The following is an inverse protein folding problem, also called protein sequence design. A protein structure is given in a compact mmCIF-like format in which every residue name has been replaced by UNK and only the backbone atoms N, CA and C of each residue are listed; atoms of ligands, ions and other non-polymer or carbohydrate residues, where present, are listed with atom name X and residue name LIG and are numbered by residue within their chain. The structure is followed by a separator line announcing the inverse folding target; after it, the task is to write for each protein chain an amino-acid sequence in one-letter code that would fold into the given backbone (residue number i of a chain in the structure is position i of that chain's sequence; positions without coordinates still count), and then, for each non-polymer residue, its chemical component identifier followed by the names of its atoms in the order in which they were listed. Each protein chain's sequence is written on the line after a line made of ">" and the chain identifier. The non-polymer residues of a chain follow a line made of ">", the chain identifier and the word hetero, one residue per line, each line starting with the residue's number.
data_IF_749921308651
#
_entry.id   IF_749921308651
#
_cell.length_a   1.000
_cell.length_b   1.000
_cell.length_c   1.000
_cell.angle_alpha   90.00
_cell.angle_beta   90.00
_cell.angle_gamma   90.00
#
_symmetry.space_group_name_H-M   'P 1'
#
loop_
_entity.id
_entity.type
_entity.pdbx_description
1 polymer ?
#
# COMPACT_ATOMS: atom_id res chain seq x y z
N UNK A 1 -17.92 8.89 -42.49
CA UNK A 1 -18.03 7.94 -41.49
C UNK A 1 -16.80 8.52 -40.87
N UNK A 2 -17.25 9.13 -39.70
CA UNK A 2 -16.31 10.37 -38.55
C UNK A 2 -17.01 9.42 -37.52
N UNK A 3 -15.70 8.72 -37.16
CA UNK A 3 -15.73 8.18 -35.80
C UNK A 3 -15.13 8.76 -34.66
N UNK A 4 -16.57 9.08 -33.96
CA UNK A 4 -16.29 10.34 -32.85
C UNK A 4 -15.63 9.34 -31.43
N UNK A 5 -14.27 9.14 -31.27
CA UNK A 5 -13.55 8.55 -30.30
C UNK A 5 -13.59 9.50 -28.81
N UNK A 6 -14.82 8.93 -28.12
CA UNK A 6 -15.29 9.15 -26.79
C UNK A 6 -13.90 9.31 -26.04
N UNK A 7 -13.29 10.68 -25.58
CA UNK A 7 -12.29 10.79 -24.63
C UNK A 7 -12.47 9.28 -23.43
N UNK A 8 -11.52 9.07 -23.67
CA UNK A 8 -11.06 7.42 -22.93
C UNK A 8 -10.94 8.19 -20.93
N UNK A 9 -11.78 7.61 -20.61
CA UNK A 9 -12.00 7.47 -19.06
C UNK A 9 -10.82 7.24 -18.24
N UNK A 10 -9.80 8.01 -17.71
CA UNK A 10 -8.97 7.40 -17.26
C UNK A 10 -9.00 6.81 -15.69
N UNK A 11 -9.19 5.92 -15.97
CA UNK A 11 -9.10 4.06 -15.08
C UNK A 11 -8.16 5.02 -13.89
N UNK A 12 -8.43 5.43 -12.88
CA UNK A 12 -7.90 5.09 -11.95
C UNK A 12 -6.61 4.14 -11.91
N UNK A 13 -5.42 4.67 -11.69
CA UNK A 13 -4.39 3.47 -11.44
C UNK A 13 -4.41 3.20 -10.16
N UNK A 14 -5.00 3.15 -9.45
CA UNK A 14 -4.48 2.87 -7.83
C UNK A 14 -3.83 1.51 -8.01
N UNK A 15 -3.08 1.17 -7.23
CA UNK A 15 -2.70 -0.48 -6.74
C UNK A 15 -3.53 -0.99 -6.63
N UNK A 16 -4.00 -1.84 -7.76
CA UNK A 16 -4.90 -2.78 -6.64
C UNK A 16 -4.38 -4.16 -6.09
N UNK A 17 -3.60 -4.07 -5.48
CA UNK A 17 -3.75 -5.05 -4.68
C UNK A 17 -4.30 -6.14 -4.56
N UNK A 18 -4.42 -7.67 -5.05
CA UNK A 18 -5.71 -8.69 -4.96
C UNK A 18 -5.65 -8.71 -3.43
N UNK A 19 -6.97 -8.30 -2.85
CA UNK A 19 -7.86 -8.30 -1.37
C UNK A 19 -7.03 -9.38 -0.90
N UNK A 20 -6.80 -10.54 -1.26
CA UNK A 20 -5.69 -11.96 -0.33
C UNK A 20 -4.72 -11.45 -0.14
N UNK A 21 -3.64 -11.30 -0.85
CA UNK A 21 -2.71 -10.92 -0.68
C UNK A 21 -2.23 -9.98 0.29
N UNK A 22 -3.45 -8.76 0.79
CA UNK A 22 -3.44 -7.97 1.78
C UNK A 22 -4.17 -8.81 2.49
N UNK A 23 -4.73 -9.45 3.04
CA UNK A 23 -5.32 -10.03 3.65
C UNK A 23 -4.22 -11.01 4.60
N UNK A 24 -3.45 -12.15 3.82
CA UNK A 24 -2.36 -12.36 4.33
C UNK A 24 -1.26 -11.68 4.91
N UNK A 25 -1.14 -10.69 4.20
CA UNK A 25 0.41 -10.08 4.70
C UNK A 25 0.07 -9.44 5.99
N UNK A 26 -1.17 -8.74 6.17
CA UNK A 26 -1.83 -8.61 7.58
C UNK A 26 -1.90 -9.80 8.48
N UNK A 27 -2.33 -10.84 8.22
CA UNK A 27 -2.59 -11.62 8.47
C UNK A 27 -1.13 -12.14 9.56
N UNK A 28 -0.22 -12.01 8.45
CA UNK A 28 1.12 -12.52 9.00
C UNK A 28 1.60 -11.62 9.88
N UNK A 29 1.98 -10.10 9.66
CA UNK A 29 2.53 -9.18 10.76
C UNK A 29 1.92 -9.49 11.91
N UNK A 30 0.12 -9.78 11.74
CA UNK A 30 -0.20 -9.91 13.48
C UNK A 30 0.27 -10.84 13.98
N UNK A 31 0.95 -12.54 13.56
CA UNK A 31 0.94 -13.30 13.80
C UNK A 31 2.50 -13.16 14.54
N UNK A 32 3.40 -12.77 13.53
CA UNK A 32 4.63 -11.95 14.16
C UNK A 32 4.55 -11.19 15.20
N UNK A 33 3.79 -9.93 15.21
CA UNK A 33 3.33 -9.02 16.13
C UNK A 33 3.58 -9.44 17.33
N UNK A 34 1.58 -10.57 17.70
CA UNK A 34 1.75 -11.66 18.72
C UNK A 34 2.65 -12.27 19.31
N UNK A 35 3.41 -13.03 18.16
CA UNK A 35 4.05 -13.88 18.92
C UNK A 35 5.57 -13.32 19.59
N UNK A 36 5.97 -12.41 19.19
CA UNK A 36 6.88 -11.29 19.48
C UNK A 36 7.04 -10.71 20.83
N UNK A 37 5.28 -9.76 20.96
CA UNK A 37 4.41 -9.27 22.27
C UNK A 37 4.74 -10.24 23.42
N UNK A 38 4.19 -11.92 23.06
CA UNK A 38 3.72 -12.34 23.83
C UNK A 38 5.12 -12.80 24.62
N UNK A 39 6.33 -13.10 23.56
CA UNK A 39 7.62 -13.58 23.82
C UNK A 39 8.20 -12.55 24.88
N UNK A 40 8.21 -11.67 24.51
CA UNK A 40 9.03 -10.34 25.22
C UNK A 40 8.14 -10.51 26.67
N UNK A 41 7.18 -10.18 27.00
CA UNK A 41 5.79 -10.00 28.35
C UNK A 41 6.47 -11.09 29.14
N UNK A 42 6.44 -12.12 28.37
CA UNK A 42 7.02 -13.82 29.23
C UNK A 42 8.62 -13.55 29.94
N UNK A 43 9.17 -13.32 28.61
CA UNK A 43 10.34 -13.48 29.17
C UNK A 43 11.03 -11.94 29.56
N UNK A 44 11.16 -11.41 29.03
CA UNK A 44 11.70 -9.89 30.23
C UNK A 44 10.92 -9.23 30.86
N UNK A 45 9.64 -9.13 31.18
CA UNK A 45 8.86 -8.35 31.43
C UNK A 45 8.25 -9.11 32.62
N UNK A 46 7.92 -10.36 32.68
CA UNK A 46 7.30 -11.37 34.03
C UNK A 46 8.32 -12.39 34.26
N UNK A 47 9.59 -12.13 33.72
CA UNK A 47 10.73 -12.88 34.12
C UNK A 47 10.77 -14.12 34.42
N UNK A 48 9.88 -14.97 33.29
CA UNK A 48 9.30 -16.53 33.35
C UNK A 48 10.53 -17.08 32.66
N UNK A 49 11.60 -17.49 33.34
CA UNK A 49 12.65 -18.34 32.70
C UNK A 49 12.40 -19.83 32.04
N UNK A 50 11.83 -20.80 32.68
CA UNK A 50 11.41 -21.99 32.46
C UNK A 50 9.88 -22.22 32.22
N UNK A 51 9.77 -21.38 30.60
CA UNK A 51 8.16 -21.91 30.10
C UNK A 51 8.87 -22.24 28.93
N UNK A 52 7.80 -23.30 28.76
CA UNK A 52 8.16 -24.61 28.28
C UNK A 52 7.33 -24.00 26.65
N UNK A 53 6.87 -23.42 26.05
CA UNK A 53 6.59 -22.59 24.93
C UNK A 53 7.78 -21.37 24.43
N UNK A 54 8.50 -21.35 25.01
CA UNK A 54 9.31 -20.22 24.48
C UNK A 54 9.83 -20.92 23.28
N UNK A 55 11.17 -21.86 23.26
CA UNK A 55 11.33 -22.29 22.07
C UNK A 55 9.94 -22.16 21.12
N UNK A 56 9.37 -23.23 20.88
CA UNK A 56 8.37 -22.59 19.89
C UNK A 56 7.78 -21.67 19.60
N UNK A 57 8.06 -20.94 20.36
CA UNK A 57 6.73 -19.85 20.21
C UNK A 57 8.05 -18.50 18.80
N UNK A 58 9.38 -18.65 19.41
CA UNK A 58 10.57 -17.98 19.05
C UNK A 58 10.77 -18.68 17.46
N UNK A 59 10.69 -20.15 17.12
CA UNK A 59 10.51 -20.46 16.13
C UNK A 59 9.86 -19.90 15.21
N UNK A 60 8.43 -20.12 15.85
CA UNK A 60 7.29 -19.17 15.07
C UNK A 60 7.11 -18.16 14.50
N UNK A 61 7.72 -17.13 15.46
CA UNK A 61 8.42 -15.95 15.10
C UNK A 61 9.49 -15.52 14.32
N UNK A 62 10.22 -16.32 13.85
CA UNK A 62 11.51 -16.62 13.16
C UNK A 62 10.74 -16.81 11.93
N UNK A 63 9.75 -18.11 12.07
CA UNK A 63 9.53 -18.59 10.27
C UNK A 63 8.36 -17.50 9.93
N UNK A 64 7.54 -16.82 10.75
CA UNK A 64 6.86 -16.15 9.93
C UNK A 64 7.36 -14.39 9.54
N UNK A 65 8.05 -14.17 10.47
CA UNK A 65 9.40 -13.02 10.14
C UNK A 65 9.63 -13.44 8.87
N UNK A 66 10.18 -14.40 8.61
CA UNK A 66 11.11 -14.77 7.03
C UNK A 66 9.99 -14.67 6.09
N UNK A 67 8.32 -15.50 5.95
CA UNK A 67 7.19 -15.29 5.35
C UNK A 67 7.11 -13.74 4.97
N UNK A 68 6.95 -12.84 6.53
CA UNK A 68 6.79 -11.27 6.39
C UNK A 68 7.54 -10.99 5.21
N UNK A 69 8.78 -11.08 5.18
CA UNK A 69 10.09 -10.28 4.23
C UNK A 69 10.19 -10.77 2.80
N UNK A 70 9.49 -12.13 2.82
CA UNK A 70 9.13 -12.10 1.42
C UNK A 70 7.67 -11.75 0.95
N UNK A 71 6.93 -11.54 1.35
CA UNK A 71 5.38 -10.50 1.15
C UNK A 71 5.99 -9.22 1.00
N UNK A 72 6.32 -8.90 2.07
CA UNK A 72 6.99 -7.49 2.05
C UNK A 72 8.01 -7.13 0.43
N UNK A 73 9.17 -7.84 0.55
CA UNK A 73 9.89 -7.43 -0.57
C UNK A 73 9.30 -7.92 -2.07
N UNK A 74 8.08 -8.35 -2.10
CA UNK A 74 7.04 -8.97 -3.19
C UNK A 74 6.76 -7.15 -3.33
N UNK A 75 5.50 -6.63 -2.58
CA UNK A 75 5.18 -5.26 -2.72
C UNK A 75 5.98 -3.99 -3.06
N UNK A 76 7.30 -4.55 -2.55
CA UNK A 76 8.12 -3.00 -2.40
C UNK A 76 8.62 -2.38 -3.94
N UNK A 77 8.40 -3.20 -5.09
CA UNK A 77 8.89 -2.47 -6.07
C UNK A 77 7.55 -2.00 -6.79
N UNK A 78 6.24 -2.09 -6.71
CA UNK A 78 4.83 -1.66 -7.15
C UNK A 78 4.61 -0.54 -5.67
N UNK A 79 4.91 -0.58 -4.90
CA UNK A 79 4.62 0.12 -3.78
C UNK A 79 5.59 1.99 -3.76
N UNK A 80 7.16 1.37 -4.21
CA UNK A 80 7.81 2.55 -4.35
C UNK A 80 7.61 3.01 -5.53
N UNK A 81 7.28 2.71 -6.79
CA UNK A 81 7.16 3.32 -7.99
C UNK A 81 5.94 4.28 -7.74
N UNK A 82 5.08 3.56 -7.22
CA UNK A 82 3.68 4.40 -7.26
C UNK A 82 3.66 5.54 -6.38
N UNK A 83 4.59 5.67 -4.86
CA UNK A 83 4.63 6.30 -4.24
C UNK A 83 5.18 7.50 -4.56
N UNK A 84 6.35 6.88 -5.41
CA UNK A 84 7.31 8.46 -6.45
C UNK A 84 6.50 8.95 -7.09
N UNK A 85 5.95 8.16 -7.87
CA UNK A 85 5.10 8.83 -9.22
C UNK A 85 4.00 10.03 -8.54
N UNK A 86 3.60 9.25 -7.39
CA UNK A 86 2.23 9.88 -6.82
C UNK A 86 2.92 11.00 -6.14
N UNK A 87 3.70 11.11 -5.28
CA UNK A 87 4.62 12.17 -4.69
C UNK A 87 3.83 12.21 -2.98
N UNK A 88 3.46 10.60 -3.07
CA UNK A 88 2.50 10.75 -1.55
C UNK A 88 3.19 9.69 -0.45
N UNK A 89 2.63 10.22 0.70
CA UNK A 89 2.89 9.06 1.64
C UNK A 89 5.05 8.98 1.55
N UNK A 90 5.60 9.57 0.74
CA UNK A 90 7.32 9.10 0.75
C UNK A 90 7.78 8.91 2.30
N UNK A 91 7.79 9.63 3.02
CA UNK A 91 8.11 9.77 4.01
C UNK A 91 7.76 8.94 5.14
N UNK A 92 6.72 8.37 4.98
CA UNK A 92 5.59 7.84 6.40
C UNK A 92 6.30 6.09 5.60
N UNK A 93 6.24 5.87 4.31
CA UNK A 93 7.08 4.53 3.60
C UNK A 93 8.37 4.11 3.37
N UNK A 94 9.26 5.16 3.84
CA UNK A 94 10.79 5.32 3.73
C UNK A 94 10.96 5.12 5.11
N UNK A 95 10.22 5.78 6.50
CA UNK A 95 9.91 5.75 7.75
C UNK A 95 10.04 3.79 8.24
N UNK A 96 8.83 3.39 7.61
CA UNK A 96 8.50 2.01 7.55
C UNK A 96 9.56 0.93 7.01
N UNK A 97 9.69 1.27 5.40
CA UNK A 97 10.99 0.70 5.48
C UNK A 97 12.30 0.47 5.97
N UNK A 98 12.77 1.59 6.57
CA UNK A 98 14.01 1.84 7.63
C UNK A 98 13.73 1.06 8.89
N UNK A 99 12.80 1.38 9.29
CA UNK A 99 11.87 0.53 10.53
C UNK A 99 12.37 -1.07 10.16
N UNK A 100 11.83 -1.76 9.18
CA UNK A 100 11.95 -2.69 8.54
C UNK A 100 13.08 -3.53 8.52
N UNK A 101 14.07 -2.55 8.10
CA UNK A 101 15.44 -3.33 7.77
C UNK A 101 16.48 -3.07 8.80
N UNK A 102 16.25 -2.29 10.02
CA UNK A 102 16.71 -1.80 11.44
C UNK A 102 16.07 -3.41 11.96
N UNK A 103 15.17 -4.24 11.79
CA UNK A 103 14.30 -5.33 12.34
C UNK A 103 14.88 -6.39 11.89
N UNK A 104 14.97 -6.62 10.45
CA UNK A 104 15.90 -7.81 9.98
C UNK A 104 17.74 -7.79 10.53
N UNK A 105 18.26 -6.57 10.40
CA UNK A 105 19.86 -6.41 10.99
C UNK A 105 19.58 -6.54 12.44
N UNK A 106 18.81 -6.02 13.20
CA UNK A 106 19.04 -6.57 14.49
C UNK A 106 18.64 -8.12 15.18
N UNK A 107 18.02 -8.67 14.27
CA UNK A 107 17.18 -10.13 13.83
C UNK A 107 18.92 -10.93 13.83
N UNK A 108 18.99 -10.39 12.35
CA UNK A 108 20.37 -11.36 12.50
C UNK A 108 21.18 -11.10 13.39
N UNK A 109 21.44 -10.00 13.72
CA UNK A 109 22.39 -9.99 14.72
C UNK A 109 22.29 -10.38 15.92
N UNK A 110 21.24 -10.52 16.29
CA UNK A 110 20.81 -11.91 17.32
C UNK A 110 21.28 -13.31 17.44
N UNK A 111 21.30 -13.70 16.08
CA UNK A 111 22.09 -15.15 15.74
C UNK A 111 23.55 -15.26 15.78
N UNK A 112 24.02 -13.97 14.87
CA UNK A 112 25.55 -14.17 14.21
C UNK A 112 26.12 -12.84 14.99
N UNK A 113 25.63 -12.05 15.75
CA UNK A 113 26.68 -11.03 16.16
C UNK A 113 27.77 -11.74 17.62
N UNK A 114 29.00 -10.95 17.33
CA UNK A 114 29.29 -11.56 18.96
C UNK A 114 28.76 -11.04 20.08
N UNK A 115 29.17 -11.95 21.05
CA UNK A 115 28.25 -11.97 22.60
C UNK A 115 27.44 -10.50 23.43
N UNK A 116 28.96 -9.71 23.39
CA UNK A 116 29.09 -8.52 23.50
C UNK A 116 27.78 -6.94 22.86
N UNK A 117 27.44 -7.83 21.50
CA UNK A 117 26.16 -7.15 20.68
C UNK A 117 24.90 -7.54 20.74
N UNK A 118 24.69 -8.96 21.91
CA UNK A 118 23.79 -9.50 22.00
C UNK A 118 22.59 -8.60 23.05
N UNK A 119 23.10 -8.00 23.54
CA UNK A 119 22.23 -7.37 24.66
C UNK A 119 21.50 -5.96 23.44
N UNK A 120 22.51 -4.92 22.43
CA UNK A 120 22.25 -4.18 22.28
C UNK A 120 20.91 -4.89 20.83
N UNK A 121 21.56 -5.89 19.97
CA UNK A 121 20.53 -6.35 19.37
C UNK A 121 19.18 -6.83 19.66
N UNK A 122 18.92 -7.49 21.12
CA UNK A 122 18.08 -7.50 21.58
C UNK A 122 17.05 -6.19 21.93
N UNK A 123 17.72 -5.66 22.70
CA UNK A 123 16.70 -4.88 22.89
C UNK A 123 16.20 -3.81 21.83
N UNK A 124 17.08 -3.38 20.80
CA UNK A 124 17.06 -2.61 19.41
C UNK A 124 15.59 -3.33 18.95
N UNK A 125 16.12 -4.66 18.23
CA UNK A 125 14.85 -5.77 18.09
C UNK A 125 13.83 -5.17 18.43
N UNK A 126 13.61 -5.72 19.94
CA UNK A 126 12.26 -5.10 20.54
C UNK A 126 11.80 -3.93 20.83
N UNK A 127 12.21 -2.64 21.01
CA UNK A 127 12.13 -1.61 20.71
C UNK A 127 11.23 -0.78 19.49
N UNK A 128 12.23 -1.34 18.77
CA UNK A 128 11.97 -1.43 16.78
C UNK A 128 10.48 -1.88 16.43
N UNK A 129 10.36 -3.62 16.81
CA UNK A 129 9.16 -3.94 17.12
C UNK A 129 8.24 -3.57 17.65
N UNK A 130 8.07 -2.58 18.57
CA UNK A 130 7.08 -2.66 19.46
C UNK A 130 6.88 -1.35 18.50
N UNK A 131 7.55 -0.83 17.86
CA UNK A 131 7.32 1.31 17.39
C UNK A 131 6.49 0.67 16.26
N UNK A 132 6.88 -0.57 15.24
CA UNK A 132 6.36 -0.99 13.86
C UNK A 132 4.88 -1.51 14.50
N UNK A 133 4.85 -2.19 15.47
CA UNK A 133 3.03 -2.43 15.95
C UNK A 133 2.22 -1.35 15.91
N UNK A 134 2.71 -0.16 16.30
CA UNK A 134 2.14 1.14 16.09
C UNK A 134 2.10 1.72 14.58
N UNK A 135 3.42 1.41 14.25
CA UNK A 135 3.25 2.68 12.85
C UNK A 135 2.69 1.85 11.80
N UNK A 136 2.64 0.61 11.71
CA UNK A 136 1.28 0.27 10.39
C UNK A 136 0.12 0.36 10.65
N UNK A 137 -0.67 0.51 11.61
CA UNK A 137 -1.97 1.04 12.02
C UNK A 137 -2.20 2.21 11.39
N UNK A 138 -1.00 3.31 12.16
CA UNK A 138 -0.93 4.29 11.97
C UNK A 138 -0.90 4.59 10.55
N UNK A 139 -0.02 3.93 9.52
CA UNK A 139 0.41 4.02 8.24
C UNK A 139 -0.57 3.93 7.10
N UNK A 140 -1.51 3.17 7.63
CA UNK A 140 -2.52 2.59 6.71
C UNK A 140 -4.19 3.46 7.37
N UNK A 141 -4.46 4.06 8.55
CA UNK A 141 -5.22 4.77 8.64
C UNK A 141 -5.35 6.16 7.57
N UNK A 142 -3.37 6.68 8.10
CA UNK A 142 -3.63 8.05 7.54
C UNK A 142 -3.84 7.96 6.12
N UNK A 143 -3.00 6.88 5.32
CA UNK A 143 -3.27 6.29 3.71
C UNK A 143 -4.94 6.29 3.53
N UNK A 144 -6.00 6.06 4.28
CA UNK A 144 -6.91 5.72 4.22
C UNK A 144 -8.06 7.25 3.96
N UNK A 145 -7.30 8.09 5.52
CA UNK A 145 -7.96 9.54 5.87
C UNK A 145 -7.49 10.70 4.08
N UNK A 146 -6.22 10.21 4.05
CA UNK A 146 -6.27 11.03 2.62
C UNK A 146 -6.39 10.87 1.54
N UNK A 147 -7.00 9.57 1.30
CA UNK A 147 -8.24 9.09 0.43
C UNK A 147 -9.35 9.48 0.19
N UNK A 148 -9.95 9.71 1.15
CA UNK A 148 -11.28 10.35 1.88
C UNK A 148 -11.17 11.92 1.17
N UNK A 149 -10.54 12.59 1.53
CA UNK A 149 -10.36 14.22 1.33
C UNK A 149 -10.16 14.52 0.18
N UNK A 150 -9.55 13.32 -0.28
CA UNK A 150 -8.33 13.94 -1.88
C UNK A 150 -9.73 13.70 -3.29
N UNK A 151 -11.13 13.74 -2.77
CA UNK A 151 -11.66 13.73 -3.83
C UNK A 151 -12.41 15.08 -3.72
N UNK A 152 -12.36 15.98 -5.48
CA UNK A 152 -12.99 17.18 -4.96
C UNK A 152 -14.43 16.64 -5.16
N UNK A 153 -15.63 17.45 -4.23
CA UNK A 153 -16.64 17.44 -4.67
C UNK A 153 -17.31 17.96 -5.95
N UNK A 154 -17.88 16.81 -6.72
CA UNK A 154 -18.64 16.90 -7.90
C UNK A 154 -18.72 18.57 -7.89
N UNK A 155 -18.13 19.35 -8.90
CA UNK A 155 -18.67 20.54 -9.19
C UNK A 155 -20.06 20.58 -9.04
N UNK A 156 -21.17 20.92 -8.49
CA UNK A 156 -22.67 20.82 -8.70
C UNK A 156 -22.96 20.94 -10.34
N UNK A 157 -23.61 19.87 -10.91
CA UNK A 157 -23.90 20.40 -12.48
C UNK A 157 -24.82 21.49 -11.98
N UNK A 158 -24.85 22.54 -12.27
CA UNK A 158 -25.82 23.75 -12.19
C UNK A 158 -26.99 23.55 -12.93
N UNK A 159 -28.22 23.88 -12.36
CA UNK A 159 -29.75 23.24 -13.24
C UNK A 159 -29.56 24.12 -14.22
N UNK A 160 -28.61 24.08 -15.25
CA UNK A 160 -28.76 25.26 -16.45
C UNK A 160 -28.10 24.60 -17.98
N UNK A 161 -28.30 23.40 -17.98
CA UNK A 161 -27.97 22.64 -18.92
C UNK A 161 -29.39 22.00 -19.94
N UNK A 162 -30.33 22.24 -19.65
CA UNK A 162 -31.49 22.31 -20.51
C UNK A 162 -31.66 22.92 -22.03
N UNK A 163 -31.05 22.19 -22.74
CA UNK A 163 -31.81 22.95 -24.12
C UNK A 163 -31.21 24.05 -24.53
N UNK A 164 -30.09 23.63 -25.02
CA UNK A 164 -29.48 24.77 -26.40
C UNK A 164 -30.35 24.31 -27.47
N UNK A 165 -31.13 24.59 -28.08
CA UNK A 165 -31.69 24.25 -29.22
C UNK A 165 -30.67 23.07 -30.88
N UNK A 166 -31.50 22.44 -30.88
CA UNK A 166 -31.25 21.42 -32.02
C UNK A 166 -31.62 22.12 -33.10
N UNK A 167 -30.73 23.35 -33.58
CA UNK A 167 -31.10 24.04 -34.95
C UNK A 167 -31.00 22.99 -36.07
N UNK A 168 -32.33 22.84 -36.97
CA UNK A 168 -32.23 22.17 -38.55
C UNK A 168 -31.22 22.72 -39.30
N UNK A 169 -30.28 21.95 -39.58
CA UNK A 169 -29.35 22.21 -40.67
C UNK A 169 -30.04 22.27 -41.96
N UNK A 170 -30.65 24.11 -42.15
CA UNK A 170 -31.24 24.28 -43.82
C UNK A 170 -30.06 24.12 -44.10
N UNK A 171 -29.39 23.72 -45.21
CA UNK A 171 -27.90 24.03 -46.15
C UNK A 171 -27.64 22.98 -46.55
N UNK A 172 -28.06 22.04 -47.34
CA UNK A 172 -27.25 21.01 -48.52
C UNK A 172 -28.70 20.37 -49.35
N UNK A 173 -29.03 22.16 -50.14
CA UNK A 173 -30.01 21.34 -51.27
C UNK A 173 -29.60 22.37 -52.37
N UNK A 174 -28.13 22.07 -52.63
CA UNK A 174 -27.65 23.16 -54.16
C UNK A 174 -26.36 22.36 -54.33
N UNK A 175 -26.36 21.13 -54.49
CA UNK A 175 -25.48 20.17 -55.82
C UNK A 175 -25.49 19.59 -55.99
N UNK A 176 -26.47 19.33 -56.54
CA UNK A 176 -27.77 17.84 -57.45
C UNK A 176 -27.82 18.68 -59.13
N UNK A 177 -27.30 19.81 -59.71
CA UNK A 177 -27.67 20.17 -61.13
C UNK A 177 -26.66 20.75 -61.77
N UNK A 178 -25.86 20.21 -62.11
CA UNK A 178 -24.96 20.92 -63.09
C UNK A 178 -24.09 18.94 -63.24
N UNK A 179 -24.21 18.30 -63.97
CA UNK A 179 -23.70 17.44 -64.82
C UNK A 179 -24.61 16.39 -65.77
N UNK A 180 -25.36 17.06 -66.36
CA UNK A 180 -25.49 16.03 -67.78
C UNK A 180 -25.86 17.14 -69.43
N UNK A 181 -24.53 17.84 -69.50
CA UNK A 181 -24.64 18.05 -70.68
C UNK A 181 -23.24 17.57 -71.28
N UNK A 182 -23.08 17.04 -72.84
CA UNK A 182 -22.03 16.82 -73.18
C UNK A 182 -21.35 15.46 -73.34
N UNK A 183 -21.20 15.08 -73.97
CA UNK A 183 -20.12 14.42 -75.05
C UNK A 183 -20.32 13.13 -75.37
#
# INVERSE_FOLDING_TARGET
>A
MTTSSRPGQRKGTGILLHPAHYRLTLAILTIVALSGLVYCGVRDVAQVEDWPWSHPLLQAHGAFSFLSLILLGSLLPQHIRFAWNARRNLVTGLIALGTMAILAISAYGLYYAPEEWHLLMKWTHIAIGVALVAAIPLHIVVGRTRRAHGHPHGVPRGPGGASAGRQPNAGNKQAAHAETVEG
#
